data_IF_146945653364
#
_entry.id   IF_146945653364
#
_cell.length_a   1.000
_cell.length_b   1.000
_cell.length_c   1.000
_cell.angle_alpha   90.00
_cell.angle_beta   90.00
_cell.angle_gamma   90.00
#
_symmetry.space_group_name_H-M   'P 1'
#
loop_
_entity.id
_entity.type
_entity.pdbx_description
1 polymer ?
#
# COMPACT_ATOMS: atom_id res chain seq x y z
N UNK A 1 -50.72 -45.03 -4.87
CA UNK A 1 -50.24 -46.25 -3.66
C UNK A 1 -48.79 -45.83 -3.13
N UNK A 2 -49.12 -44.93 -2.60
CA UNK A 2 -48.73 -45.78 -1.12
C UNK A 2 -47.25 -45.98 -0.58
N UNK A 3 -46.86 -45.75 0.20
CA UNK A 3 -47.05 -44.95 1.46
C UNK A 3 -45.92 -44.68 2.72
N UNK A 4 -45.43 -43.72 3.21
CA UNK A 4 -46.15 -43.33 4.66
C UNK A 4 -44.94 -43.37 5.70
N UNK A 5 -43.69 -42.55 6.51
CA UNK A 5 -43.85 -42.26 7.80
C UNK A 5 -43.84 -43.34 8.74
N UNK A 6 -42.78 -42.68 9.67
CA UNK A 6 -43.05 -42.98 11.02
C UNK A 6 -41.99 -42.22 11.65
N UNK A 7 -41.60 -41.23 12.62
CA UNK A 7 -42.00 -40.66 13.77
C UNK A 7 -41.52 -41.49 14.56
N UNK A 8 -40.32 -40.44 15.27
CA UNK A 8 -40.69 -39.53 16.44
C UNK A 8 -40.23 -40.87 18.21
N UNK A 9 -39.83 -39.89 18.79
CA UNK A 9 -40.12 -40.47 20.32
C UNK A 9 -38.79 -40.19 20.97
N UNK A 10 -38.64 -40.12 22.05
CA UNK A 10 -39.18 -39.16 22.97
C UNK A 10 -37.93 -38.92 24.12
N UNK A 11 -37.69 -37.91 24.81
CA UNK A 11 -38.37 -37.57 25.97
C UNK A 11 -37.14 -37.68 27.09
N UNK A 12 -37.10 -37.05 28.46
CA UNK A 12 -38.01 -36.19 29.22
C UNK A 12 -37.34 -35.72 30.31
N UNK A 13 -37.64 -34.32 30.89
CA UNK A 13 -37.91 -34.02 32.20
C UNK A 13 -36.67 -33.43 33.61
N UNK A 14 -37.27 -33.20 34.28
CA UNK A 14 -36.97 -32.48 35.78
C UNK A 14 -35.52 -31.63 35.63
N UNK A 15 -35.38 -30.81 36.69
CA UNK A 15 -36.69 -30.43 37.65
C UNK A 15 -36.39 -29.04 38.43
N UNK A 16 -37.59 -28.77 38.98
CA UNK A 16 -37.69 -27.32 39.56
C UNK A 16 -36.58 -26.89 40.85
N UNK A 17 -36.51 -25.54 41.25
CA UNK A 17 -36.98 -24.71 42.51
C UNK A 17 -36.74 -23.43 42.32
N UNK A 18 -37.61 -23.11 43.31
CA UNK A 18 -37.89 -21.22 43.38
C UNK A 18 -36.88 -21.34 44.89
N UNK A 19 -36.29 -20.19 45.51
CA UNK A 19 -36.08 -19.97 46.81
C UNK A 19 -36.05 -18.30 46.65
N UNK A 20 -36.63 -17.74 47.05
CA UNK A 20 -36.72 -16.08 47.03
C UNK A 20 -35.97 -14.94 48.74
N UNK A 21 -35.77 -13.94 48.00
CA UNK A 21 -35.64 -13.04 49.06
C UNK A 21 -33.94 -12.86 49.59
N UNK A 22 -33.67 -11.39 49.58
CA UNK A 22 -32.75 -11.07 50.33
C UNK A 22 -32.01 -9.54 49.42
N UNK A 23 -32.67 -8.25 49.88
CA UNK A 23 -31.93 -6.74 49.67
C UNK A 23 -30.86 -6.59 50.15
N UNK A 24 -29.95 -5.60 49.42
CA UNK A 24 -29.50 -4.15 49.81
C UNK A 24 -28.38 -3.79 49.32
N UNK A 25 -27.97 -2.69 48.41
CA UNK A 25 -27.22 -2.16 48.47
C UNK A 25 -25.89 -2.55 47.75
N UNK A 26 -25.82 -1.92 46.33
CA UNK A 26 -24.95 -0.58 46.39
C UNK A 26 -25.05 -0.07 45.06
N UNK A 27 -25.17 1.33 44.83
CA UNK A 27 -24.85 2.46 44.23
C UNK A 27 -23.05 2.08 42.92
N UNK A 28 -23.77 2.82 41.41
CA UNK A 28 -23.18 2.58 40.60
C UNK A 28 -21.65 3.23 40.88
N UNK A 29 -21.07 2.69 39.25
CA UNK A 29 -19.35 3.54 39.59
C UNK A 29 -18.68 2.84 38.58
N UNK A 30 -19.04 1.68 37.52
CA UNK A 30 -18.77 0.80 36.20
C UNK A 30 -18.71 1.54 35.27
N UNK A 31 -19.81 2.97 35.14
CA UNK A 31 -20.11 2.68 33.29
C UNK A 31 -19.95 4.42 33.16
N UNK A 32 -19.16 5.23 33.67
CA UNK A 32 -19.07 6.43 33.89
C UNK A 32 -17.46 6.72 33.07
N UNK A 33 -16.50 6.28 33.41
CA UNK A 33 -14.88 5.91 33.04
C UNK A 33 -14.58 6.19 31.98
N UNK A 34 -15.57 5.85 30.75
CA UNK A 34 -14.93 5.68 29.57
C UNK A 34 -15.43 6.67 28.26
N UNK A 35 -16.07 7.05 28.59
CA UNK A 35 -16.74 8.40 28.24
C UNK A 35 -16.13 9.51 27.83
N UNK A 36 -14.82 9.50 28.82
CA UNK A 36 -14.12 11.54 29.11
C UNK A 36 -12.64 11.22 28.79
N UNK A 37 -11.79 10.20 28.06
CA UNK A 37 -10.87 9.92 27.70
C UNK A 37 -10.61 10.31 25.88
N UNK A 38 -12.25 10.25 25.92
CA UNK A 38 -12.24 10.21 24.02
C UNK A 38 -12.41 11.66 23.71
N UNK A 39 -12.32 13.10 24.26
CA UNK A 39 -12.32 14.38 24.00
C UNK A 39 -10.69 15.10 24.89
N UNK A 40 -9.74 14.17 24.53
CA UNK A 40 -8.52 14.72 24.43
C UNK A 40 -8.73 15.51 23.31
N UNK A 41 -8.06 17.00 23.19
CA UNK A 41 -8.18 17.53 22.54
C UNK A 41 -7.42 17.02 21.50
N UNK A 42 -8.08 17.15 20.16
CA UNK A 42 -6.90 17.36 19.07
C UNK A 42 -5.98 18.49 18.86
N UNK A 43 -5.64 18.76 19.84
CA UNK A 43 -4.03 19.24 19.63
C UNK A 43 -3.36 18.51 18.24
N UNK A 44 -3.80 19.34 17.18
CA UNK A 44 -3.05 18.87 16.05
C UNK A 44 -1.42 19.31 16.70
N UNK A 45 -0.40 17.61 16.15
CA UNK A 45 0.69 18.15 16.45
C UNK A 45 1.79 19.22 15.98
N UNK A 46 2.38 19.76 16.87
CA UNK A 46 2.91 21.23 16.71
C UNK A 46 3.41 20.66 15.09
N UNK A 47 2.71 21.46 14.16
CA UNK A 47 3.60 21.52 13.06
C UNK A 47 5.17 21.21 12.36
N UNK A 48 5.20 20.21 12.27
CA UNK A 48 6.79 19.22 12.58
C UNK A 48 7.42 19.98 11.52
N UNK A 49 7.82 21.15 12.28
CA UNK A 49 8.90 21.99 11.59
C UNK A 49 10.03 20.92 10.84
N UNK A 50 9.50 20.35 10.16
CA UNK A 50 11.14 19.45 9.15
C UNK A 50 12.18 20.07 9.11
N UNK A 51 12.91 19.82 10.11
CA UNK A 51 14.14 20.37 10.79
C UNK A 51 14.59 20.30 9.06
N UNK A 52 15.72 21.33 8.79
CA UNK A 52 15.84 21.22 7.67
C UNK A 52 17.38 20.43 7.00
N UNK A 53 16.95 19.22 7.02
CA UNK A 53 17.58 17.80 7.38
C UNK A 53 18.63 17.37 5.79
N UNK A 54 19.21 17.64 5.71
CA UNK A 54 19.66 17.32 4.04
C UNK A 54 20.04 15.49 4.01
N UNK A 55 18.82 14.88 4.79
CA UNK A 55 18.41 13.30 4.48
C UNK A 55 17.09 13.50 3.72
N UNK A 56 16.63 12.31 3.15
CA UNK A 56 15.48 12.02 2.20
C UNK A 56 14.29 12.68 3.26
N UNK A 57 13.41 13.58 2.43
CA UNK A 57 11.69 13.72 3.23
C UNK A 57 11.05 12.58 2.78
N UNK A 58 11.21 11.13 1.99
CA UNK A 58 10.18 10.49 1.11
C UNK A 58 11.37 8.93 1.50
N UNK A 59 11.42 8.00 1.91
CA UNK A 59 11.95 6.63 1.87
C UNK A 59 10.78 5.67 1.91
N UNK A 60 11.12 4.72 0.43
CA UNK A 60 10.41 3.99 0.45
C UNK A 60 11.42 2.59 0.26
N UNK A 61 10.64 1.15 0.78
CA UNK A 61 11.86 0.06 0.74
C UNK A 61 10.65 -1.13 0.04
N UNK A 62 11.50 -1.55 -0.94
CA UNK A 62 10.75 -3.07 -1.66
C UNK A 62 11.23 -3.61 -2.64
N UNK A 63 10.80 -3.81 -3.35
CA UNK A 63 11.10 -4.62 -4.82
C UNK A 63 10.73 -3.63 -5.98
N UNK A 64 11.42 -3.55 -6.86
CA UNK A 64 11.28 -2.87 -8.66
C UNK A 64 11.94 -3.69 -9.38
N UNK A 65 10.71 -3.68 -10.17
CA UNK A 65 10.99 -4.71 -11.48
C UNK A 65 10.26 -4.37 -13.05
N UNK A 66 11.16 -4.65 -14.02
CA UNK A 66 10.25 -4.27 -15.41
C UNK A 66 9.27 -4.76 -15.29
N UNK A 67 8.24 -3.71 -15.78
CA UNK A 67 7.07 -4.33 -16.51
C UNK A 67 6.98 -4.52 -17.75
N UNK A 68 6.75 -5.56 -18.36
CA UNK A 68 6.32 -5.82 -19.88
C UNK A 68 5.16 -6.11 -20.38
N UNK A 69 4.20 -4.61 -20.20
CA UNK A 69 2.85 -5.39 -20.76
C UNK A 69 2.72 -5.53 -22.46
N UNK A 70 2.30 -6.76 -22.80
CA UNK A 70 1.94 -6.64 -24.22
C UNK A 70 0.70 -5.54 -24.50
N UNK A 71 1.01 -5.82 -25.89
CA UNK A 71 -0.36 -4.28 -26.64
C UNK A 71 -1.42 -4.53 -26.07
N UNK A 72 -2.12 -3.35 -25.97
CA UNK A 72 -3.17 -3.45 -25.87
C UNK A 72 -4.77 -4.28 -26.46
N UNK A 73 -4.70 -5.16 -25.57
CA UNK A 73 -6.15 -6.07 -26.76
C UNK A 73 -5.44 -7.36 -27.06
N UNK A 74 -3.93 -7.21 -26.77
CA UNK A 74 -3.29 -8.54 -27.28
C UNK A 74 -3.08 -9.40 -26.17
N UNK A 75 -3.46 -10.84 -26.49
CA UNK A 75 -3.00 -11.82 -25.24
C UNK A 75 -1.79 -12.16 -25.18
N UNK A 76 -1.10 -12.29 -23.74
CA UNK A 76 0.35 -12.37 -23.28
C UNK A 76 0.70 -13.49 -24.37
N UNK A 77 0.28 -14.45 -24.34
CA UNK A 77 0.52 -15.87 -25.31
C UNK A 77 0.92 -15.40 -27.41
N UNK A 78 -0.21 -14.18 -27.66
CA UNK A 78 0.36 -13.85 -29.12
C UNK A 78 1.34 -12.16 -29.13
N UNK A 79 1.43 -11.81 -28.05
CA UNK A 79 1.96 -10.73 -28.18
C UNK A 79 3.61 -10.46 -28.37
N UNK A 80 4.16 -9.78 -29.56
CA UNK A 80 5.52 -9.98 -30.64
C UNK A 80 5.94 -8.58 -29.69
N UNK A 81 5.18 -7.43 -29.58
CA UNK A 81 5.90 -6.88 -29.11
C UNK A 81 5.55 -5.66 -27.29
N UNK A 82 6.58 -5.17 -26.63
CA UNK A 82 6.45 -4.95 -25.49
C UNK A 82 6.72 -3.54 -25.28
N UNK A 83 6.42 -3.12 -24.32
CA UNK A 83 6.38 -1.71 -23.51
C UNK A 83 7.03 -1.77 -22.11
N UNK A 84 8.56 -0.82 -22.40
CA UNK A 84 8.93 -1.07 -20.66
C UNK A 84 8.53 -0.14 -19.90
N UNK A 85 8.25 -0.45 -18.88
CA UNK A 85 7.92 0.69 -17.58
C UNK A 85 8.33 -0.14 -16.57
N UNK A 86 8.36 0.45 -14.92
CA UNK A 86 8.32 0.21 -13.79
C UNK A 86 7.21 -0.25 -12.88
N UNK A 87 7.69 -1.49 -12.19
CA UNK A 87 6.20 -1.83 -11.28
C UNK A 87 6.92 -1.95 -9.88
N UNK A 88 6.19 -2.17 -8.98
CA UNK A 88 6.77 -1.94 -7.77
C UNK A 88 5.87 -0.96 -7.10
N UNK A 89 4.92 -1.12 -5.59
CA UNK A 89 3.72 -0.29 -5.11
C UNK A 89 4.81 1.27 -4.50
N UNK A 90 5.88 0.63 -3.90
CA UNK A 90 6.84 1.42 -3.26
C UNK A 90 7.47 2.32 -4.51
N UNK A 91 7.50 1.98 -5.42
CA UNK A 91 8.44 2.74 -6.97
C UNK A 91 7.16 3.75 -7.35
N UNK A 92 5.85 3.02 -7.50
CA UNK A 92 4.96 4.14 -7.40
C UNK A 92 4.89 5.36 -6.66
N UNK A 93 5.11 5.25 -5.31
CA UNK A 93 4.50 5.97 -4.18
C UNK A 93 6.15 6.78 -4.46
N UNK A 94 7.26 6.54 -4.41
CA UNK A 94 8.66 7.35 -4.37
C UNK A 94 8.60 8.30 -5.69
N UNK A 95 7.96 8.06 -7.09
CA UNK A 95 7.86 8.99 -8.41
C UNK A 95 7.02 9.66 -7.88
N UNK A 96 5.75 9.82 -7.10
CA UNK A 96 4.75 11.00 -7.02
C UNK A 96 5.56 12.20 -6.63
N UNK A 97 6.08 12.21 -5.06
CA UNK A 97 6.76 13.14 -4.47
C UNK A 97 8.06 13.62 -5.38
N UNK A 98 9.03 12.69 -5.57
CA UNK A 98 10.16 12.95 -6.45
C UNK A 98 9.73 13.96 -7.67
N UNK A 99 8.52 13.78 -8.48
CA UNK A 99 8.23 14.53 -9.39
C UNK A 99 7.58 15.70 -9.18
N UNK A 100 7.39 16.20 -7.87
CA UNK A 100 6.50 17.30 -6.87
C UNK A 100 8.23 18.14 -6.50
N UNK A 101 9.16 17.40 -6.41
CA UNK A 101 10.28 17.66 -6.20
C UNK A 101 10.93 17.81 -4.64
N UNK A 102 9.94 16.68 -3.75
CA UNK A 102 10.80 16.10 -2.37
C UNK A 102 12.08 15.39 -2.94
N UNK A 103 12.74 15.23 -2.00
CA UNK A 103 13.63 14.40 -1.55
C UNK A 103 13.54 13.20 -1.10
N UNK A 104 13.58 12.11 -2.18
CA UNK A 104 12.66 10.98 -2.65
C UNK A 104 13.74 9.91 -2.84
N UNK A 105 13.98 8.92 -1.83
CA UNK A 105 15.51 7.90 -1.78
C UNK A 105 14.37 6.47 -1.91
N UNK A 106 14.75 5.82 -2.75
CA UNK A 106 14.26 3.88 -2.65
C UNK A 106 15.53 3.01 -1.77
N UNK A 107 15.03 1.93 -1.18
CA UNK A 107 16.07 0.98 -0.90
C UNK A 107 15.57 -0.26 -1.17
N UNK A 108 16.38 -1.07 -1.45
CA UNK A 108 15.65 -2.26 -1.75
C UNK A 108 16.93 -3.12 -2.86
N UNK A 109 16.70 -3.94 -3.73
CA UNK A 109 18.21 -4.78 -4.28
C UNK A 109 17.51 -5.01 -5.74
N UNK A 110 18.01 -4.95 -6.43
CA UNK A 110 17.97 -5.26 -7.87
C UNK A 110 19.07 -6.22 -8.50
N UNK A 111 19.07 -7.08 -9.33
CA UNK A 111 19.92 -8.00 -10.27
C UNK A 111 21.13 -7.11 -10.98
N UNK A 112 22.28 -7.31 -11.00
CA UNK A 112 23.31 -6.93 -11.49
C UNK A 112 23.50 -6.97 -13.13
N UNK A 113 22.68 -6.60 -13.91
CA UNK A 113 21.79 -7.22 -14.83
C UNK A 113 21.37 -5.83 -16.11
N UNK A 114 20.78 -5.99 -17.15
CA UNK A 114 20.57 -5.12 -17.68
C UNK A 114 18.67 -4.97 -17.53
N UNK A 115 18.22 -5.82 -16.44
CA UNK A 115 16.72 -5.17 -16.04
C UNK A 115 16.84 -4.59 -15.10
N UNK A 116 17.97 -4.70 -14.35
CA UNK A 116 17.49 -4.07 -13.01
C UNK A 116 18.60 -2.52 -13.27
N UNK A 117 19.38 -2.19 -14.02
CA UNK A 117 19.96 -0.95 -14.74
C UNK A 117 18.61 -0.47 -15.34
N UNK A 118 17.71 -1.28 -16.07
CA UNK A 118 16.77 -0.62 -16.91
C UNK A 118 15.75 0.21 -15.48
N UNK A 119 15.24 -0.94 -14.48
CA UNK A 119 14.67 -0.01 -13.36
C UNK A 119 15.41 1.02 -12.90
N UNK A 120 16.29 1.29 -12.68
CA UNK A 120 17.43 1.87 -11.55
C UNK A 120 17.22 3.07 -12.42
N UNK A 121 17.58 3.06 -14.01
CA UNK A 121 17.91 4.26 -14.74
C UNK A 121 16.15 5.06 -15.08
N UNK A 122 15.43 4.77 -15.39
CA UNK A 122 13.94 4.82 -15.07
C UNK A 122 13.71 5.65 -13.63
N UNK A 123 14.10 5.37 -12.44
CA UNK A 123 13.17 5.57 -11.21
C UNK A 123 13.98 7.19 -11.21
N UNK A 124 15.25 6.98 -11.44
CA UNK A 124 16.47 8.20 -11.49
C UNK A 124 15.84 9.46 -12.88
N UNK A 125 15.43 8.65 -13.81
CA UNK A 125 14.56 10.01 -14.72
C UNK A 125 13.40 10.55 -13.85
N UNK A 126 12.87 10.24 -12.84
CA UNK A 126 11.44 10.31 -11.86
C UNK A 126 12.36 11.58 -10.82
N UNK A 127 13.57 11.39 -10.63
CA UNK A 127 14.06 12.17 -9.94
C UNK A 127 14.02 11.52 -8.30
N UNK A 128 14.00 10.09 -8.42
CA UNK A 128 14.21 8.63 -7.10
C UNK A 128 16.23 8.87 -7.02
N UNK A 129 16.40 9.06 -5.78
CA UNK A 129 17.53 8.96 -5.03
C UNK A 129 17.49 7.04 -5.00
N UNK A 130 18.63 6.42 -5.61
CA UNK A 130 18.65 4.93 -5.95
C UNK A 130 19.99 4.81 -5.29
N UNK A 131 20.36 5.76 -4.59
CA UNK A 131 22.21 5.37 -4.04
C UNK A 131 21.95 4.27 -3.10
N UNK A 132 21.35 3.96 -2.66
CA UNK A 132 20.97 3.04 -1.52
C UNK A 132 20.51 1.46 -2.02
N UNK A 133 20.07 1.43 -3.33
CA UNK A 133 19.62 0.13 -4.31
C UNK A 133 20.64 -0.24 -3.93
N UNK A 134 20.93 -1.61 -4.24
CA UNK A 134 22.29 -2.57 -4.03
C UNK A 134 22.15 -3.41 -5.40
N UNK A 135 22.77 -3.34 -6.68
CA UNK A 135 23.19 -4.56 -7.02
C UNK A 135 23.41 -6.28 -6.48
N UNK A 136 22.94 -6.88 -6.86
CA UNK A 136 23.28 -8.73 -7.15
C UNK A 136 23.82 -9.33 -7.67
N UNK A 137 24.91 -9.63 -7.69
CA UNK A 137 25.64 -10.72 -8.29
C UNK A 137 25.20 -11.71 -8.95
N UNK A 138 24.64 -11.85 -7.77
CA UNK A 138 23.96 -13.53 -7.68
C UNK A 138 22.54 -13.86 -8.09
N UNK A 139 21.88 -12.94 -7.74
CA UNK A 139 20.07 -13.10 -8.29
C UNK A 139 20.21 -11.96 -9.19
N UNK A 140 18.92 -12.52 -10.53
CA UNK A 140 18.35 -11.75 -11.43
C UNK A 140 18.05 -10.94 -10.91
N UNK A 141 17.32 -9.89 -11.47
CA UNK A 141 16.36 -9.04 -11.65
C UNK A 141 14.86 -9.68 -11.55
N UNK A 142 13.43 -9.36 -11.13
CA UNK A 142 12.52 -10.28 -11.45
C UNK A 142 11.91 -9.42 -12.19
N UNK A 143 10.77 -9.94 -13.29
CA UNK A 143 10.07 -9.33 -14.15
C UNK A 143 8.90 -9.27 -13.95
N UNK A 144 8.28 -8.73 -14.48
CA UNK A 144 6.48 -8.53 -14.52
C UNK A 144 5.88 -8.18 -15.73
N UNK A 145 5.37 -9.79 -16.84
CA UNK A 145 4.66 -8.88 -17.97
C UNK A 145 3.38 -9.21 -17.66
N UNK A 146 2.78 -9.19 -18.45
CA UNK A 146 1.22 -8.96 -18.17
C UNK A 146 0.41 -8.31 -19.48
N UNK A 147 -1.40 -7.80 -19.04
CA UNK A 147 -2.08 -6.91 -20.03
C UNK A 147 -2.06 -5.39 -19.38
N UNK A 148 -1.82 -4.55 -20.55
CA UNK A 148 -1.88 -3.30 -19.69
C UNK A 148 -3.12 -2.89 -18.59
N UNK A 149 -2.26 -2.65 -17.40
CA UNK A 149 -3.64 -2.27 -16.39
C UNK A 149 -3.43 -0.61 -16.53
N UNK A 150 -4.12 -0.12 -16.13
CA UNK A 150 -4.32 1.19 -16.01
C UNK A 150 -3.36 2.28 -14.98
N UNK A 151 -2.29 1.44 -14.64
CA UNK A 151 -1.30 1.96 -13.87
C UNK A 151 0.05 1.95 -14.86
N UNK A 152 -0.11 0.90 -15.90
CA UNK A 152 0.75 1.09 -17.19
C UNK A 152 0.60 2.66 -17.76
N UNK A 153 0.32 3.69 -16.94
CA UNK A 153 0.56 4.95 -17.72
C UNK A 153 1.45 5.63 -18.81
N UNK A 154 1.99 6.33 -19.73
CA UNK A 154 2.51 6.49 -20.75
C UNK A 154 3.57 7.34 -19.73
N UNK A 155 5.08 6.76 -19.95
CA UNK A 155 6.31 7.65 -19.10
C UNK A 155 6.10 8.62 -20.00
N UNK A 156 5.77 9.24 -20.88
CA UNK A 156 6.30 10.60 -21.50
C UNK A 156 6.68 11.38 -20.69
N UNK A 157 7.90 12.32 -21.28
CA UNK A 157 8.03 12.98 -20.19
C UNK A 157 6.94 14.23 -20.41
N UNK A 158 6.81 14.36 -19.10
CA UNK A 158 6.14 15.53 -18.52
C UNK A 158 6.43 16.71 -19.32
N UNK A 159 6.68 17.36 -20.51
CA UNK A 159 6.66 18.52 -20.53
C UNK A 159 6.09 19.80 -19.94
N UNK A 160 6.24 19.92 -18.91
CA UNK A 160 6.21 21.11 -17.95
C UNK A 160 6.82 22.82 -18.73
N UNK A 161 7.02 22.84 -19.62
CA UNK A 161 7.30 23.52 -20.62
C UNK A 161 6.38 24.87 -20.52
N UNK A 162 5.89 25.14 -19.50
CA UNK A 162 4.51 26.09 -19.03
C UNK A 162 3.79 26.42 -17.58
N UNK A 163 5.12 26.47 -16.77
CA UNK A 163 4.63 27.24 -15.53
C UNK A 163 5.26 28.67 -16.05
N UNK A 164 5.15 29.48 -16.24
CA UNK A 164 5.81 30.91 -15.87
C UNK A 164 5.99 31.03 -14.74
N UNK A 165 7.13 32.09 -14.18
CA UNK A 165 7.94 32.26 -13.64
C UNK A 165 7.01 33.48 -12.66
N UNK A 166 6.19 33.34 -11.24
CA UNK A 166 6.23 34.04 -10.43
C UNK A 166 5.93 33.87 -9.02
N UNK A 167 6.43 33.74 -8.12
CA UNK A 167 6.86 34.75 -7.38
C UNK A 167 7.75 34.95 -6.34
N UNK A 168 9.14 35.57 -6.43
CA UNK A 168 9.55 35.83 -5.42
C UNK A 168 8.91 37.20 -4.78
N UNK A 169 8.41 37.31 -3.51
CA UNK A 169 8.87 38.02 -2.23
C UNK A 169 8.72 37.40 -0.97
#
# INVERSE_FOLDING_TARGET
MAAQEHRERTGSKADQRHIRHGTSGTSGTAQQANSQSRQRTRENPPEATVANGSGPEVVTCGEAMPLMPAEPGIPLDRGVAFRRSVAGAESNVATGPARLGHRTRRLGRVGADPAGEAVLRQLRADGVDTSRVQADETAPTGLLDGLPTAAARDSAPADFAGCPDSVHR
#
